data_IF_107329874822
#
_entry.id   IF_107329874822
#
_cell.length_a   1.000
_cell.length_b   1.000
_cell.length_c   1.000
_cell.angle_alpha   90.00
_cell.angle_beta   90.00
_cell.angle_gamma   90.00
#
_symmetry.space_group_name_H-M   'P 1'
#
loop_
_entity.id
_entity.type
_entity.pdbx_description
1 polymer ?
#
# COMPACT_ATOMS: atom_id res chain seq x y z
N UNK A 1 -13.28 -6.25 -15.65
CA UNK A 1 -12.82 -5.40 -14.49
C UNK A 1 -11.35 -4.59 -15.01
N UNK A 2 -11.63 -3.52 -15.64
CA UNK A 2 -10.35 -2.36 -16.34
C UNK A 2 -9.25 -2.21 -14.65
N UNK A 3 -8.04 -2.62 -15.42
CA UNK A 3 -7.08 -2.98 -14.82
C UNK A 3 -6.78 -1.19 -14.83
N UNK A 4 -6.96 -0.43 -13.26
CA UNK A 4 -6.84 0.88 -13.14
C UNK A 4 -5.15 1.08 -13.78
N UNK A 5 -4.72 1.37 -14.61
CA UNK A 5 -3.42 2.56 -15.22
C UNK A 5 -3.02 3.06 -13.75
N UNK A 6 -2.35 2.51 -13.21
CA UNK A 6 -1.72 3.29 -11.89
C UNK A 6 -0.46 3.91 -13.20
N UNK A 7 -0.50 5.32 -12.68
CA UNK A 7 0.26 6.31 -13.71
C UNK A 7 1.37 5.45 -13.66
N UNK A 8 2.35 6.12 -14.39
CA UNK A 8 3.46 5.53 -14.80
C UNK A 8 4.45 6.29 -13.58
N UNK A 9 5.27 5.54 -12.70
CA UNK A 9 5.73 5.65 -11.28
C UNK A 9 7.17 6.45 -11.80
N UNK A 10 7.17 7.93 -11.90
CA UNK A 10 8.05 8.64 -12.37
C UNK A 10 9.39 8.64 -11.23
N UNK A 11 10.62 8.12 -11.73
CA UNK A 11 11.74 8.21 -10.69
C UNK A 11 12.50 9.60 -10.79
N UNK A 12 12.12 10.03 -10.58
CA UNK A 12 13.38 11.73 -10.74
C UNK A 12 14.71 11.80 -10.39
N UNK A 13 15.59 12.00 -10.81
CA UNK A 13 17.30 11.92 -10.14
C UNK A 13 17.58 13.05 -9.74
N UNK A 14 17.60 13.21 -8.56
CA UNK A 14 18.22 14.95 -7.89
C UNK A 14 19.50 14.76 -7.13
N UNK A 15 20.35 15.47 -7.18
CA UNK A 15 21.85 15.61 -6.44
C UNK A 15 21.63 15.69 -4.98
N UNK A 16 22.48 15.74 -4.33
CA UNK A 16 22.10 15.69 -2.36
C UNK A 16 22.19 16.64 -2.13
N UNK A 17 22.53 17.89 -2.86
CA UNK A 17 22.32 19.19 -2.40
C UNK A 17 21.46 19.80 -2.36
N UNK A 18 20.87 19.48 -3.77
CA UNK A 18 18.98 19.82 -4.21
C UNK A 18 18.47 19.26 -2.71
N UNK A 19 18.63 18.03 -2.70
CA UNK A 19 17.85 17.00 -1.92
C UNK A 19 17.90 17.60 -0.28
N UNK A 20 19.17 18.32 -0.31
CA UNK A 20 19.29 18.93 1.48
C UNK A 20 17.97 20.41 1.82
N UNK A 21 18.12 20.75 0.54
CA UNK A 21 17.68 22.05 0.37
C UNK A 21 16.08 22.00 0.42
N UNK A 22 15.68 21.29 -0.34
CA UNK A 22 14.61 21.16 -0.75
C UNK A 22 14.15 20.13 -0.32
N UNK A 23 14.22 19.16 1.21
CA UNK A 23 13.53 18.44 1.39
C UNK A 23 12.04 18.17 1.97
N UNK A 24 11.53 19.35 2.58
CA UNK A 24 10.51 19.55 3.11
C UNK A 24 9.14 19.38 1.59
N UNK A 25 9.71 19.71 0.40
CA UNK A 25 8.99 20.04 -0.75
C UNK A 25 8.80 18.13 -1.08
N UNK A 26 9.99 18.03 -1.04
CA UNK A 26 9.90 16.39 -1.50
C UNK A 26 8.98 15.39 -0.69
N UNK A 27 9.05 15.88 0.42
CA UNK A 27 8.00 15.17 1.44
C UNK A 27 6.43 15.02 0.75
N UNK A 28 6.58 16.35 0.88
CA UNK A 28 5.25 16.80 0.34
C UNK A 28 4.59 16.40 -1.28
N UNK A 29 5.68 16.23 -2.06
CA UNK A 29 5.63 14.93 -3.45
C UNK A 29 5.21 13.62 -3.67
N UNK A 30 6.10 13.27 -2.54
CA UNK A 30 6.18 12.05 -2.33
C UNK A 30 4.95 11.53 -1.53
N UNK A 31 4.51 12.35 -0.62
CA UNK A 31 2.82 11.59 0.10
C UNK A 31 1.73 12.12 -0.68
N UNK A 32 2.23 13.12 -1.41
CA UNK A 32 0.66 13.37 -2.25
C UNK A 32 0.75 13.11 -3.59
N UNK A 33 1.75 13.04 -4.71
CA UNK A 33 1.91 12.71 -5.83
C UNK A 33 2.34 11.29 -5.96
N UNK A 34 2.75 10.82 -5.05
CA UNK A 34 3.54 9.44 -5.60
C UNK A 34 4.60 9.24 -5.68
N UNK A 35 5.24 10.50 -6.27
CA UNK A 35 6.55 10.79 -7.22
C UNK A 35 7.69 10.00 -6.18
N UNK A 36 8.66 9.71 -7.26
CA UNK A 36 10.07 8.67 -5.90
C UNK A 36 11.44 9.51 -6.63
N UNK A 37 11.95 9.64 -5.63
CA UNK A 37 13.63 10.55 -5.70
C UNK A 37 14.38 9.99 -5.89
N UNK A 38 15.45 9.87 -6.54
CA UNK A 38 16.77 8.90 -7.16
C UNK A 38 17.98 10.24 -6.28
N UNK A 39 18.25 9.88 -4.98
CA UNK A 39 19.20 10.91 -4.45
C UNK A 39 20.59 10.68 -5.21
N UNK A 40 21.39 10.87 -6.12
CA UNK A 40 22.72 10.90 -6.34
C UNK A 40 23.95 12.07 -5.47
N UNK A 41 25.05 11.16 -5.41
CA UNK A 41 26.04 12.43 -4.80
C UNK A 41 27.34 11.66 -6.20
N UNK A 42 27.37 12.70 -5.73
CA UNK A 42 29.11 12.73 -7.27
C UNK A 42 28.69 11.81 -8.40
N UNK A 43 27.01 11.95 -9.23
CA UNK A 43 27.05 11.49 -10.16
C UNK A 43 26.39 9.54 -9.68
N UNK A 44 26.63 9.57 -8.49
CA UNK A 44 26.19 7.86 -7.88
C UNK A 44 24.91 8.00 -7.46
N UNK A 45 24.07 7.09 -7.92
CA UNK A 45 22.97 6.74 -6.61
C UNK A 45 23.15 6.39 -5.42
N UNK A 46 22.96 6.49 -4.38
CA UNK A 46 22.78 6.95 -3.08
C UNK A 46 21.91 6.60 -2.31
N UNK A 47 20.41 7.17 -2.82
CA UNK A 47 19.26 7.15 -1.80
C UNK A 47 18.04 6.86 -2.88
N UNK A 48 17.08 6.22 -2.29
CA UNK A 48 15.49 6.78 -3.12
C UNK A 48 14.39 7.42 -2.29
N UNK A 49 14.12 8.39 -2.56
CA UNK A 49 13.14 9.08 -1.31
C UNK A 49 11.87 8.20 -2.38
N UNK A 50 10.92 7.82 -1.29
CA UNK A 50 9.70 7.26 -1.63
C UNK A 50 8.78 7.29 -1.10
N UNK A 51 7.21 7.09 -0.87
CA UNK A 51 6.25 6.89 -0.05
C UNK A 51 6.36 5.51 1.02
N UNK A 52 5.96 5.65 1.89
CA UNK A 52 5.71 4.39 2.78
C UNK A 52 5.02 3.35 2.54
N UNK A 53 3.46 3.98 1.73
CA UNK A 53 2.69 3.02 1.47
C UNK A 53 3.89 2.34 0.24
N UNK A 54 4.30 2.72 -0.88
CA UNK A 54 5.22 2.49 -2.26
C UNK A 54 5.86 1.61 -1.97
N UNK A 55 6.88 2.31 -0.40
CA UNK A 55 7.67 1.07 -0.07
C UNK A 55 7.55 -0.27 0.22
N UNK A 56 6.32 -0.01 1.13
CA UNK A 56 5.60 -1.50 1.89
C UNK A 56 4.88 -2.09 0.35
N UNK A 57 4.30 -1.37 -0.51
CA UNK A 57 4.03 -2.51 -2.06
C UNK A 57 5.73 -2.86 -2.37
N UNK A 58 6.25 -2.44 -2.83
CA UNK A 58 7.80 -2.90 -3.18
C UNK A 58 8.37 -4.04 -2.28
N UNK A 59 8.56 -3.80 -1.61
CA UNK A 59 8.97 -5.07 -0.27
C UNK A 59 7.93 -6.20 -0.30
N UNK A 60 6.78 -5.80 0.25
CA UNK A 60 6.03 -6.67 0.24
C UNK A 60 5.54 -7.58 -1.00
N UNK A 61 6.13 -8.69 -1.23
CA UNK A 61 5.71 -10.00 -2.12
C UNK A 61 4.26 -10.67 -1.42
N UNK A 62 3.12 -9.98 -1.70
CA UNK A 62 2.28 -10.46 -1.59
C UNK A 62 2.07 -11.81 -1.68
N UNK A 63 2.60 -12.97 -0.83
CA UNK A 63 2.15 -14.81 -1.22
C UNK A 63 0.86 -14.72 -1.99
N UNK A 64 1.00 -16.03 -2.82
CA UNK A 64 0.33 -15.93 -4.25
C UNK A 64 -1.45 -16.32 -3.09
N UNK A 65 -1.58 -16.98 -2.19
CA UNK A 65 -2.66 -17.19 -1.25
C UNK A 65 -3.51 -16.05 -0.50
N UNK A 66 -2.40 -15.12 -0.20
CA UNK A 66 -3.31 -13.71 0.02
C UNK A 66 -3.70 -13.04 -0.97
N UNK A 67 -3.33 -13.11 -2.49
CA UNK A 67 -4.04 -12.59 -3.14
C UNK A 67 -5.16 -13.15 -3.64
N UNK A 68 -4.97 -14.79 -3.80
CA UNK A 68 -6.16 -15.33 -3.92
C UNK A 68 -7.50 -15.00 -3.14
N UNK A 69 -7.20 -14.90 -1.45
CA UNK A 69 -7.82 -14.73 -0.81
C UNK A 69 -8.26 -13.11 -1.08
N UNK A 70 -7.82 -12.21 -1.57
CA UNK A 70 -8.28 -11.05 -2.04
C UNK A 70 -9.23 -10.79 -2.76
N UNK A 71 -8.74 -11.82 -3.96
CA UNK A 71 -10.10 -11.59 -5.28
C UNK A 71 -10.93 -12.34 -4.79
N UNK A 72 -11.09 -13.49 -4.01
CA UNK A 72 -12.30 -14.01 -3.25
C UNK A 72 -13.06 -12.82 -2.40
N UNK A 73 -12.18 -12.28 -1.88
CA UNK A 73 -13.41 -11.29 -0.61
C UNK A 73 -13.81 -10.08 -1.68
N UNK A 74 -13.13 -9.95 -2.71
CA UNK A 74 -13.68 -9.02 -3.83
C UNK A 74 -14.96 -9.43 -4.40
N UNK A 75 -15.35 -10.42 -4.74
CA UNK A 75 -15.98 -11.12 -5.42
C UNK A 75 -17.37 -11.51 -4.21
N UNK A 76 -16.90 -12.09 -3.23
CA UNK A 76 -17.86 -11.93 -1.97
C UNK A 76 -18.29 -10.59 -1.77
N UNK A 77 -17.70 -9.65 -2.10
CA UNK A 77 -17.94 -7.90 -1.41
C UNK A 77 -17.53 -7.97 -0.44
N UNK A 78 -16.81 -8.66 0.73
CA UNK A 78 -16.04 -8.96 1.70
C UNK A 78 -15.35 -7.63 2.03
N UNK A 79 -14.89 -7.33 0.97
CA UNK A 79 -13.60 -6.50 0.91
C UNK A 79 -14.55 -4.94 1.10
N UNK A 80 -15.46 -4.69 1.63
CA UNK A 80 -16.29 -3.45 1.47
C UNK A 80 -16.91 -3.70 3.20
N UNK A 81 -16.66 -4.81 4.06
CA UNK A 81 -17.28 -4.50 5.25
C UNK A 81 -17.12 -3.72 6.13
N UNK A 82 -17.63 -2.98 6.72
CA UNK A 82 -17.28 -2.32 7.83
C UNK A 82 -16.47 -2.91 8.83
N UNK A 83 -15.64 -2.62 10.21
CA UNK A 83 -15.50 -3.53 11.54
C UNK A 83 -16.56 -3.61 11.86
N UNK A 84 -17.32 -2.82 12.20
CA UNK A 84 -18.44 -3.04 12.72
C UNK A 84 -19.66 -4.57 12.20
N UNK A 85 -19.68 -4.31 10.79
CA UNK A 85 -20.33 -5.64 10.33
C UNK A 85 -19.56 -6.51 10.24
N UNK A 86 -18.18 -6.92 10.00
CA UNK A 86 -17.01 -7.77 10.75
C UNK A 86 -17.64 -8.57 11.73
N UNK A 87 -17.40 -7.50 13.03
CA UNK A 87 -17.64 -7.76 13.86
C UNK A 87 -19.07 -8.74 14.23
N UNK A 88 -19.87 -7.88 14.06
CA UNK A 88 -21.46 -8.54 13.74
C UNK A 88 -21.67 -10.03 13.11
N UNK A 89 -20.98 -10.52 12.14
CA UNK A 89 -20.82 -11.48 11.61
C UNK A 89 -20.34 -12.90 12.39
N UNK A 90 -18.83 -12.31 12.77
CA UNK A 90 -18.00 -13.16 13.66
C UNK A 90 -18.76 -13.19 15.08
N UNK A 91 -19.78 -12.76 15.66
CA UNK A 91 -20.52 -12.95 17.14
C UNK A 91 -21.38 -13.86 16.98
N UNK A 92 -22.44 -13.21 15.76
CA UNK A 92 -23.66 -14.48 14.83
C UNK A 92 -22.75 -15.84 14.65
N UNK A 93 -22.08 -16.05 13.99
CA UNK A 93 -21.13 -17.22 13.93
C UNK A 93 -20.51 -17.98 15.60
N UNK A 94 -20.24 -17.19 16.11
CA UNK A 94 -19.89 -17.46 17.52
C UNK A 94 -21.33 -18.10 18.36
N UNK A 95 -22.18 -17.01 18.29
CA UNK A 95 -23.58 -17.22 19.15
C UNK A 95 -23.62 -18.63 18.60
N UNK A 96 -23.87 -19.40 17.12
CA UNK A 96 -24.67 -20.25 16.61
C UNK A 96 -23.52 -21.53 16.97
N UNK A 97 -22.94 -21.24 16.56
CA UNK A 97 -21.15 -22.69 17.13
C UNK A 97 -21.84 -23.35 18.67
N UNK A 98 -22.17 -21.68 19.96
CA UNK A 98 -22.03 -22.47 21.17
C UNK A 98 -23.66 -22.67 21.31
N UNK A 99 -24.58 -22.59 20.42
CA UNK A 99 -26.20 -22.87 20.48
C UNK A 99 -26.01 -24.30 19.87
N UNK A 100 -25.06 -25.09 18.95
CA UNK A 100 -24.49 -26.24 18.59
C UNK A 100 -24.37 -26.92 19.30
N UNK A 101 -23.34 -26.80 20.17
CA UNK A 101 -22.36 -27.66 21.35
C UNK A 101 -23.33 -27.91 22.60
N UNK A 102 -24.18 -27.39 22.83
CA UNK A 102 -25.29 -27.71 24.44
C UNK A 102 -26.47 -28.47 23.71
#
# INVERSE_FOLDING_TARGET
MAKKKEPPLVTESIPACIARTQFGQILERVSRKRERFLVTKKGEAKAVVLGVEDFLQAIVKTPKSLAALQEQAQKSRASRLTLEEIEAEITAVRRAKARHKA
#
